data_IF_682952550004
#
_entry.id   IF_682952550004
#
_cell.length_a   1.000
_cell.length_b   1.000
_cell.length_c   1.000
_cell.angle_alpha   90.00
_cell.angle_beta   90.00
_cell.angle_gamma   90.00
#
_symmetry.space_group_name_H-M   'P 1'
#
loop_
_entity.id
_entity.type
_entity.pdbx_description
1 polymer ?
#
# COMPACT_ATOMS: atom_id res chain seq x y z
N UNK A 1 -1.79 -10.16 -7.12
CA UNK A 1 -0.95 -9.10 -5.94
C UNK A 1 -1.06 -9.77 -4.84
N UNK A 2 -0.75 -9.44 -3.60
CA UNK A 2 -0.66 -9.62 -1.88
C UNK A 2 -0.10 -8.54 -1.31
N UNK A 3 -1.18 -7.65 -0.08
CA UNK A 3 -0.41 -6.86 0.31
C UNK A 3 -0.82 -7.56 1.97
N UNK A 4 0.41 -6.84 2.71
CA UNK A 4 0.84 -7.18 4.11
C UNK A 4 0.97 -6.01 4.61
N UNK A 5 0.01 -5.58 5.40
CA UNK A 5 0.42 -4.64 6.60
C UNK A 5 0.59 -4.85 7.54
N UNK A 6 1.86 -4.29 8.21
CA UNK A 6 2.79 -4.44 9.15
C UNK A 6 2.51 -3.18 10.27
N UNK A 7 2.55 -3.09 11.36
CA UNK A 7 2.75 -2.47 12.60
C UNK A 7 3.13 -1.08 12.00
N UNK A 8 4.44 -1.51 11.47
CA UNK A 8 5.69 -0.08 10.81
C UNK A 8 5.29 -0.05 9.39
N UNK A 9 4.70 -0.51 9.09
CA UNK A 9 4.99 -0.41 7.17
C UNK A 9 3.59 -1.55 5.94
N UNK A 10 4.44 -1.27 5.24
CA UNK A 10 3.78 -2.35 3.68
C UNK A 10 4.37 -3.15 2.77
N UNK A 11 3.99 -4.24 2.78
CA UNK A 11 4.31 -5.17 1.83
C UNK A 11 3.67 -5.73 0.83
N UNK A 12 3.99 -5.36 -0.41
CA UNK A 12 3.17 -5.39 -1.61
C UNK A 12 4.43 -6.16 -2.68
N UNK A 13 3.33 -7.74 -3.03
CA UNK A 13 4.37 -8.52 -3.47
C UNK A 13 2.88 -8.93 -5.00
N UNK A 14 4.04 -8.99 -6.25
CA UNK A 14 2.81 -8.85 -7.39
C UNK A 14 3.76 -8.54 -8.08
N UNK A 15 3.46 -8.46 -9.25
CA UNK A 15 3.84 -7.91 -10.72
C UNK A 15 4.38 -6.41 -11.11
N UNK A 16 5.72 -5.91 -10.81
CA UNK A 16 5.90 -4.81 -10.71
C UNK A 16 5.26 -3.70 -11.26
N UNK A 17 4.30 -3.83 -12.07
CA UNK A 17 3.36 -2.55 -12.94
C UNK A 17 2.01 -2.57 -11.86
N UNK A 18 1.60 -3.94 -11.23
CA UNK A 18 0.17 -4.14 -10.24
C UNK A 18 0.89 -3.28 -9.07
N UNK A 19 2.31 -3.80 -8.72
CA UNK A 19 2.20 -2.77 -7.60
C UNK A 19 2.30 -1.50 -7.69
N UNK A 20 3.22 -0.81 -8.71
CA UNK A 20 3.19 0.82 -9.14
C UNK A 20 1.65 1.10 -9.36
N UNK A 21 0.67 0.60 -10.06
CA UNK A 21 -0.78 1.03 -10.16
C UNK A 21 -1.51 1.19 -8.78
N UNK A 22 -1.31 0.11 -8.09
CA UNK A 22 -1.70 0.15 -6.47
C UNK A 22 -1.21 1.41 -5.71
N UNK A 23 0.09 1.26 -5.74
CA UNK A 23 0.62 3.05 -5.11
C UNK A 23 0.00 3.77 -5.73
N UNK A 24 -0.56 4.42 -6.92
CA UNK A 24 -1.11 5.36 -7.28
C UNK A 24 -2.40 5.32 -6.77
N UNK A 25 -3.23 4.33 -6.58
CA UNK A 25 -4.29 4.18 -6.00
C UNK A 25 -4.48 4.62 -4.17
N UNK A 26 -3.91 4.31 -4.14
CA UNK A 26 -3.67 4.45 -2.57
C UNK A 26 -2.81 6.14 -2.29
N UNK A 27 -2.29 6.47 -3.27
CA UNK A 27 -1.54 7.75 -2.89
C UNK A 27 -2.60 8.92 -2.57
N UNK A 28 -3.79 8.71 -3.61
CA UNK A 28 -4.83 9.70 -3.91
C UNK A 28 -5.83 9.20 -2.48
N UNK A 29 -5.73 7.95 -2.11
CA UNK A 29 -6.94 7.69 -0.51
C UNK A 29 -5.77 7.92 1.05
N UNK A 30 -4.53 8.06 0.76
CA UNK A 30 -3.94 8.54 2.06
C UNK A 30 -2.75 9.27 1.74
N UNK A 31 -2.29 10.16 2.83
CA UNK A 31 -1.76 11.19 2.75
C UNK A 31 -0.07 10.34 3.09
N UNK A 32 -0.10 9.37 4.03
CA UNK A 32 0.89 9.14 4.25
C UNK A 32 1.35 7.28 4.59
N UNK A 33 2.11 6.88 4.84
CA UNK A 33 2.18 5.13 4.34
C UNK A 33 1.54 4.85 5.99
N UNK A 34 1.79 5.67 7.45
CA UNK A 34 0.98 5.61 8.53
C UNK A 34 -0.33 5.82 8.52
N UNK A 35 -1.28 6.63 8.01
CA UNK A 35 -2.15 6.53 7.50
C UNK A 35 -3.37 5.14 6.94
N UNK A 36 -2.31 4.95 6.06
CA UNK A 36 -2.60 3.30 4.78
C UNK A 36 -2.72 2.40 6.49
N UNK A 37 -1.47 1.87 7.09
CA UNK A 37 -1.47 1.12 7.84
C UNK A 37 -2.71 1.11 9.34
N UNK A 38 -2.83 2.04 9.80
CA UNK A 38 -3.92 2.51 10.67
C UNK A 38 -5.43 2.40 9.95
N UNK A 39 -5.80 2.24 8.82
CA UNK A 39 -6.89 2.20 8.42
C UNK A 39 -7.71 0.75 8.49
N UNK A 40 -7.35 0.21 9.18
CA UNK A 40 -7.74 -1.46 9.49
C UNK A 40 -8.80 -1.63 9.70
#
# INVERSE_FOLDING_TARGET
MKIYLLDKGVVLVGKAWEVREKLKEYSRKYETVEQWTKDK
#
